data_IF_577109606631
#
_entry.id   IF_577109606631
#
_cell.length_a   1.000
_cell.length_b   1.000
_cell.length_c   1.000
_cell.angle_alpha   90.00
_cell.angle_beta   90.00
_cell.angle_gamma   90.00
#
_symmetry.space_group_name_H-M   'P 1'
#
loop_
_entity.id
_entity.type
_entity.pdbx_description
1 polymer ?
#
# COMPACT_ATOMS: atom_id res chain seq x y z
N UNK A 1 1.74 -9.72 -1.31
CA UNK A 1 2.99 -9.60 -2.10
C UNK A 1 2.78 -8.63 -3.90
N UNK A 2 3.62 -7.56 -4.04
CA UNK A 2 3.43 -6.72 -5.46
C UNK A 2 4.55 -7.33 -6.16
N UNK A 3 4.35 -8.29 -7.34
CA UNK A 3 5.57 -8.48 -7.84
C UNK A 3 6.74 -8.81 -6.96
N UNK A 4 7.01 -9.90 -6.12
CA UNK A 4 7.33 -9.93 -4.89
C UNK A 4 7.95 -9.64 -3.78
N UNK A 5 7.86 -8.19 -4.34
CA UNK A 5 7.88 -7.45 -2.61
C UNK A 5 7.11 -7.36 -1.91
N UNK A 6 7.01 -8.09 -0.53
CA UNK A 6 6.26 -7.66 0.41
C UNK A 6 5.38 -6.54 1.01
N UNK A 7 4.32 -6.04 1.32
CA UNK A 7 3.57 -5.10 1.80
C UNK A 7 2.73 -5.12 2.04
N UNK A 8 2.59 -3.73 3.06
CA UNK A 8 1.02 -4.23 3.58
C UNK A 8 0.34 -3.09 3.15
N UNK A 9 -0.87 -3.65 2.81
CA UNK A 9 -1.95 -2.94 2.10
C UNK A 9 -3.24 -2.55 3.07
N UNK A 10 -4.06 -1.50 2.96
CA UNK A 10 -5.21 -1.27 3.31
C UNK A 10 -5.68 -0.41 2.37
N UNK A 11 -7.45 -1.01 2.24
CA UNK A 11 -8.42 -0.48 1.47
C UNK A 11 -9.51 -0.48 1.68
N UNK A 12 -9.89 0.78 2.24
CA UNK A 12 -10.98 1.44 2.02
C UNK A 12 -12.44 0.94 1.77
N UNK A 13 -13.37 -0.19 2.20
CA UNK A 13 -14.92 -0.32 0.94
C UNK A 13 -15.99 0.75 1.40
N UNK A 14 -16.26 1.62 0.41
CA UNK A 14 -17.57 2.94 -0.15
C UNK A 14 -18.47 2.14 0.56
N UNK A 15 -18.94 0.88 0.30
CA UNK A 15 -20.27 -0.11 0.51
C UNK A 15 -20.65 -0.07 2.27
N UNK A 16 -19.78 0.41 2.80
CA UNK A 16 -20.26 0.30 4.11
C UNK A 16 -19.43 1.59 4.91
N UNK A 17 -21.24 2.42 5.00
CA UNK A 17 -21.03 3.60 5.34
C UNK A 17 -20.69 4.69 4.91
N UNK A 18 -20.53 4.49 3.14
CA UNK A 18 -19.91 5.55 2.42
C UNK A 18 -18.61 5.50 3.21
N UNK A 19 -17.95 4.56 3.61
CA UNK A 19 -16.44 4.40 3.21
C UNK A 19 -15.68 5.67 4.98
N UNK A 20 -16.83 5.66 5.63
CA UNK A 20 -16.23 6.74 6.90
C UNK A 20 -15.35 6.44 7.74
N UNK A 21 -14.51 7.14 8.04
CA UNK A 21 -13.65 6.92 8.83
C UNK A 21 -13.86 6.92 10.43
N UNK A 22 -14.28 5.64 11.39
CA UNK A 22 -14.16 5.75 12.58
C UNK A 22 -13.41 4.89 13.51
N UNK A 23 -13.41 4.38 14.22
CA UNK A 23 -12.41 4.10 15.85
C UNK A 23 -12.05 2.79 14.96
N UNK A 24 -12.73 1.78 14.66
CA UNK A 24 -12.36 0.48 14.03
C UNK A 24 -11.61 0.74 12.52
N UNK A 25 -11.69 1.82 11.86
CA UNK A 25 -10.75 1.71 10.48
C UNK A 25 -9.75 2.77 11.32
N UNK A 26 -9.64 3.44 12.00
CA UNK A 26 -8.14 4.03 12.02
C UNK A 26 -7.34 3.21 13.21
N UNK A 27 -7.96 2.34 13.77
CA UNK A 27 -7.17 1.36 14.27
C UNK A 27 -6.02 0.46 13.73
N UNK A 28 -7.66 -0.42 12.60
CA UNK A 28 -6.88 -1.17 11.54
C UNK A 28 -6.06 -0.95 10.51
N UNK A 29 -5.95 0.50 10.60
CA UNK A 29 -4.78 1.51 9.14
C UNK A 29 -3.79 1.53 10.20
N UNK A 30 -4.26 2.16 11.58
CA UNK A 30 -2.63 2.37 12.75
C UNK A 30 -1.98 1.39 12.54
N UNK A 31 -2.56 -0.05 12.79
CA UNK A 31 -1.90 -1.16 13.35
C UNK A 31 -1.12 -1.93 12.08
N UNK A 32 -2.05 -1.51 10.69
CA UNK A 32 -1.26 -2.11 9.22
C UNK A 32 0.33 -1.58 9.45
N UNK A 33 -0.19 -0.16 9.83
CA UNK A 33 1.45 0.96 9.62
C UNK A 33 2.00 0.32 10.75
N UNK A 34 2.19 0.33 11.76
CA UNK A 34 2.82 -0.70 13.20
C UNK A 34 3.07 -1.54 12.71
N UNK A 35 2.41 -2.37 12.01
CA UNK A 35 2.99 -4.21 11.44
C UNK A 35 3.98 -3.83 10.51
N UNK A 36 3.71 -2.78 9.70
CA UNK A 36 4.75 -2.52 8.20
C UNK A 36 5.64 -2.13 8.99
N UNK A 37 6.15 -1.19 10.09
CA UNK A 37 7.12 -0.58 10.62
C UNK A 37 8.10 -1.56 11.63
N UNK A 38 7.63 -2.80 12.03
CA UNK A 38 8.16 -3.51 12.52
C UNK A 38 8.79 -4.41 11.91
N UNK A 39 7.70 -4.73 10.72
CA UNK A 39 8.46 -5.65 9.42
C UNK A 39 9.27 -5.09 8.61
N UNK A 40 9.54 -3.48 8.46
CA UNK A 40 10.55 -3.12 7.34
C UNK A 40 9.79 -3.02 6.09
N UNK A 41 8.35 -2.61 6.16
CA UNK A 41 8.09 -3.05 5.03
C UNK A 41 6.94 -1.88 4.24
N UNK A 42 7.25 -1.90 2.98
CA UNK A 42 6.32 -0.33 2.84
C UNK A 42 4.90 -0.82 2.53
N UNK A 43 3.90 0.61 2.50
CA UNK A 43 2.86 0.57 3.56
C UNK A 43 1.97 1.38 1.65
N UNK A 44 0.70 0.65 1.49
CA UNK A 44 -0.38 1.08 0.42
C UNK A 44 -1.58 1.53 1.05
N UNK A 45 -2.32 2.96 0.82
CA UNK A 45 -3.37 2.95 1.54
C UNK A 45 -4.66 3.45 0.03
N UNK A 46 -5.43 2.27 0.24
CA UNK A 46 -6.14 2.88 -1.03
C UNK A 46 -7.61 3.20 -0.38
N UNK A 47 -7.54 4.83 -0.31
CA UNK A 47 -8.55 5.75 -0.32
C UNK A 47 -9.70 5.82 -1.03
N UNK A 48 -11.09 5.50 -0.18
CA UNK A 48 -12.26 6.08 -0.50
C UNK A 48 -13.35 6.13 0.54
N UNK A 49 -13.45 7.16 0.84
CA UNK A 49 -14.31 7.99 2.12
C UNK A 49 -15.19 8.85 1.62
N UNK A 50 -16.39 9.46 2.35
CA UNK A 50 -17.46 10.84 2.13
C UNK A 50 -16.39 11.08 3.58
N UNK A 51 -15.98 10.73 4.78
CA UNK A 51 -15.11 11.64 5.65
C UNK A 51 -15.16 10.75 6.58
N UNK A 52 -15.36 12.09 8.10
CA UNK A 52 -15.73 10.94 9.26
C UNK A 52 -16.97 10.70 9.81
N UNK A 53 -16.41 9.25 10.06
CA UNK A 53 -17.89 8.70 10.95
C UNK A 53 -18.31 9.44 11.76
N UNK A 54 -19.49 10.09 11.28
CA UNK A 54 -20.27 11.12 12.16
C UNK A 54 -20.76 10.44 13.85
N UNK A 55 -21.59 9.34 13.57
CA UNK A 55 -21.95 8.34 14.40
C UNK A 55 -21.03 8.19 15.87
N UNK A 56 -19.79 8.06 15.45
CA UNK A 56 -18.95 7.83 16.77
C UNK A 56 -18.20 9.48 16.47
N UNK A 57 -18.82 10.65 17.05
CA UNK A 57 -18.49 11.94 16.98
C UNK A 57 -16.69 12.19 16.47
N UNK A 58 -16.30 12.91 17.95
CA UNK A 58 -15.05 13.36 18.03
C UNK A 58 -13.98 12.26 17.98
N UNK A 59 -14.57 10.79 18.09
CA UNK A 59 -13.80 10.12 17.75
C UNK A 59 -13.16 9.57 17.12
N UNK A 60 -13.96 9.34 16.15
CA UNK A 60 -13.80 9.80 14.31
C UNK A 60 -12.95 10.79 13.92
N UNK A 61 -12.93 11.98 14.80
CA UNK A 61 -11.87 13.00 14.37
C UNK A 61 -10.26 12.79 14.91
N UNK A 62 -10.55 12.32 15.58
CA UNK A 62 -8.81 11.92 16.41
C UNK A 62 -8.43 10.18 15.72
N UNK A 63 -9.08 9.70 14.89
CA UNK A 63 -8.70 9.31 14.19
C UNK A 63 -7.34 9.53 12.90
N UNK A 64 -7.70 10.80 12.60
CA UNK A 64 -7.26 11.58 11.49
C UNK A 64 -5.70 11.68 12.04
N UNK A 65 -5.82 12.29 14.05
CA UNK A 65 -3.96 12.52 13.99
C UNK A 65 -3.59 11.03 14.80
N UNK A 66 -4.82 10.00 14.61
CA UNK A 66 -3.80 8.60 15.04
C UNK A 66 -3.02 8.17 14.38
N UNK A 67 -3.55 8.08 13.03
CA UNK A 67 -3.29 7.70 12.24
C UNK A 67 -2.05 8.33 11.37
N UNK A 68 -2.01 9.76 10.93
CA UNK A 68 -1.18 10.89 10.75
C UNK A 68 0.07 10.42 11.88
N UNK A 69 -0.09 9.94 13.41
CA UNK A 69 0.80 10.06 13.24
C UNK A 69 2.34 8.64 13.97
N UNK A 70 1.32 7.51 13.43
CA UNK A 70 1.97 6.57 12.93
C UNK A 70 2.71 6.50 11.47
N UNK A 71 1.92 7.20 10.07
CA UNK A 71 2.24 7.64 9.51
C UNK A 71 3.78 8.17 9.55
N UNK A 72 4.10 9.65 10.55
CA UNK A 72 5.35 10.01 11.05
C UNK A 72 6.18 9.10 11.78
N UNK A 73 5.75 8.02 12.22
CA UNK A 73 6.39 7.30 13.03
C UNK A 73 7.33 6.28 11.50
N UNK A 74 6.52 5.87 10.43
CA UNK A 74 6.99 5.22 9.35
C UNK A 74 7.92 5.83 8.73
N UNK A 75 7.99 7.52 8.46
CA UNK A 75 8.26 8.36 7.96
C UNK A 75 9.72 8.29 8.21
N UNK A 76 9.78 8.13 9.94
CA UNK A 76 11.22 8.48 10.39
C UNK A 76 12.32 7.07 10.15
N UNK A 77 11.16 5.94 10.07
CA UNK A 77 11.75 4.58 9.61
C UNK A 77 12.61 4.08 8.25
N UNK A 78 11.82 5.39 7.28
CA UNK A 78 12.15 5.77 6.22
C UNK A 78 11.78 4.46 5.02
N UNK A 79 10.69 4.35 5.49
CA UNK A 79 9.76 3.12 5.03
C UNK A 79 8.28 3.87 3.84
N UNK A 80 8.65 3.24 2.69
CA UNK A 80 7.70 3.98 1.69
C UNK A 80 6.29 3.60 1.92
N UNK A 81 5.38 4.96 1.71
CA UNK A 81 4.22 4.93 1.86
C UNK A 81 3.63 6.06 0.72
N UNK A 82 2.82 5.00 0.12
CA UNK A 82 2.19 5.20 -1.03
C UNK A 82 0.53 5.49 -0.91
N UNK A 83 0.16 6.83 -1.02
CA UNK A 83 -1.80 6.90 -1.26
C UNK A 83 -1.82 7.06 -2.08
N UNK A 84 -3.27 6.15 -2.63
CA UNK A 84 -3.98 5.76 -3.74
C UNK A 84 -5.28 6.61 -3.34
N UNK A 85 -5.84 7.47 -3.88
CA UNK A 85 -7.13 8.19 -3.91
C UNK A 85 -8.18 7.97 -4.95
N UNK A 86 -8.73 7.30 -4.54
CA UNK A 86 -10.02 7.03 -5.01
C UNK A 86 -11.74 7.68 -5.54
N UNK A 87 -12.77 7.42 -6.29
CA UNK A 87 -13.67 8.04 -6.05
C UNK A 87 -14.91 7.81 -5.07
N UNK A 88 -15.13 8.41 -3.99
CA UNK A 88 -14.86 9.55 -4.24
C UNK A 88 -13.38 9.34 -2.55
N UNK A 89 -12.68 10.46 -2.50
CA UNK A 89 -11.77 10.64 -1.43
C UNK A 89 -11.62 12.23 -0.85
N UNK A 90 -12.91 12.22 0.41
CA UNK A 90 -13.15 13.46 0.96
C UNK A 90 -13.53 13.70 2.38
N UNK A 91 -13.14 14.80 2.97
CA UNK A 91 -13.55 15.28 4.67
C UNK A 91 -12.28 14.80 5.10
N UNK A 92 -12.41 14.07 6.53
CA UNK A 92 -11.10 14.10 7.12
C UNK A 92 -10.03 12.83 6.44
N UNK A 93 -10.36 11.88 5.95
CA UNK A 93 -9.62 11.21 4.98
C UNK A 93 -8.65 11.77 4.46
N UNK A 94 -9.11 12.91 3.19
CA UNK A 94 -8.30 13.60 2.88
C UNK A 94 -7.52 14.92 3.14
N UNK A 95 -7.95 15.03 4.39
CA UNK A 95 -6.96 15.94 5.22
C UNK A 95 -6.39 15.32 5.97
N UNK A 96 -6.25 14.02 6.06
CA UNK A 96 -5.08 13.36 7.11
C UNK A 96 -4.59 12.30 6.19
N UNK A 97 -4.27 10.84 6.64
CA UNK A 97 -3.23 10.36 5.93
C UNK A 97 -3.54 9.72 4.31
N UNK A 98 -4.73 10.09 4.06
CA UNK A 98 -4.68 10.50 2.52
C UNK A 98 -3.73 11.20 1.41
N UNK A 99 -3.29 12.34 1.92
CA UNK A 99 -2.28 13.31 1.26
C UNK A 99 -1.27 13.36 2.20
N UNK A 100 -0.91 12.24 2.74
CA UNK A 100 0.51 12.19 3.28
C UNK A 100 1.31 11.06 2.78
N UNK A 101 1.15 10.79 1.79
CA UNK A 101 1.80 9.86 0.88
C UNK A 101 2.83 10.64 0.53
N UNK A 102 4.57 9.85 0.46
CA UNK A 102 5.26 10.21 -0.59
C UNK A 102 5.16 9.83 -2.12
N UNK A 103 4.47 9.20 -2.14
CA UNK A 103 3.31 9.20 -3.42
C UNK A 103 2.10 9.27 -3.59
N UNK A 104 0.95 10.23 -4.15
CA UNK A 104 0.21 10.80 -4.02
C UNK A 104 -0.40 10.17 -5.44
N UNK A 105 -1.04 9.22 -5.71
CA UNK A 105 -1.86 8.64 -6.72
C UNK A 105 -3.11 8.62 -6.97
N UNK A 106 -4.01 9.23 -7.50
CA UNK A 106 -5.11 8.92 -8.31
C UNK A 106 -5.85 8.01 -9.53
N UNK A 107 -6.83 7.70 -9.35
CA UNK A 107 -7.54 7.15 -10.20
C UNK A 107 -8.03 8.68 -10.82
N UNK A 108 -8.30 8.01 -12.77
CA UNK A 108 -8.84 8.93 -13.16
C UNK A 108 -10.03 10.14 -13.19
N UNK A 109 -10.51 10.65 -13.39
CA UNK A 109 -11.67 11.44 -12.63
C UNK A 109 -12.52 11.53 -11.23
N UNK A 110 -11.62 11.11 -10.32
CA UNK A 110 -11.59 10.69 -9.25
C UNK A 110 -12.67 12.06 -8.57
N UNK A 111 -13.20 12.04 -7.52
CA UNK A 111 -13.54 13.42 -6.60
C UNK A 111 -13.06 13.13 -5.43
N UNK A 112 -12.15 14.51 -5.48
CA UNK A 112 -10.79 14.06 -4.35
C UNK A 112 -11.00 15.51 -3.55
N UNK A 113 -11.21 15.66 -2.28
CA UNK A 113 -11.09 17.33 -1.46
C UNK A 113 -11.40 17.04 0.06
N UNK A 114 -11.39 18.44 1.04
CA UNK A 114 -11.55 18.18 2.25
C UNK A 114 -13.22 18.36 2.29
N UNK A 115 -13.83 19.58 1.48
CA UNK A 115 -15.35 19.81 1.56
C UNK A 115 -16.33 19.41 0.17
N UNK A 116 -17.31 18.91 0.64
CA UNK A 116 -18.28 18.38 -0.75
C UNK A 116 -18.12 19.37 -1.62
N UNK A 117 -18.17 19.76 -3.10
CA UNK A 117 -18.56 20.71 -4.20
C UNK A 117 -19.87 21.13 -3.38
N UNK A 118 -20.96 20.95 -3.26
CA UNK A 118 -22.18 21.24 -3.01
C UNK A 118 -21.82 22.37 -0.90
N UNK A 119 -21.30 22.10 -0.49
CA UNK A 119 -20.62 22.86 0.45
C UNK A 119 -20.05 24.22 0.13
N UNK A 120 -19.18 23.98 -0.76
CA UNK A 120 -18.22 25.19 -0.98
C UNK A 120 -19.38 26.10 -1.67
N UNK A 121 -20.45 25.43 -3.05
CA UNK A 121 -21.08 26.19 -3.64
C UNK A 121 -21.92 26.76 -2.63
N UNK A 122 -22.37 26.76 -1.91
CA UNK A 122 -23.65 27.43 -1.09
C UNK A 122 -22.51 28.45 0.00
N UNK A 123 -21.36 28.26 0.52
CA UNK A 123 -20.60 29.03 0.98
C UNK A 123 -20.25 30.72 0.24
N UNK A 124 -19.75 30.12 -0.88
CA UNK A 124 -19.27 31.04 -2.20
C UNK A 124 -20.17 31.58 -2.97
N UNK A 125 -21.49 31.25 -3.10
CA UNK A 125 -22.73 31.63 -3.62
C UNK A 125 -22.23 31.40 -5.38
N UNK A 126 -20.54 30.87 -5.54
CA UNK A 126 -20.83 31.09 -6.90
C UNK A 126 -20.99 29.61 -7.54
N UNK A 127 -20.80 29.29 -9.03
CA UNK A 127 -20.74 27.91 -9.73
C UNK A 127 -18.64 27.57 -9.45
N UNK A 128 -18.79 26.07 -8.82
CA UNK A 128 -17.43 25.90 -9.31
C UNK A 128 -17.17 25.51 -10.79
N UNK A 129 -15.72 25.61 -11.16
CA UNK A 129 -15.04 25.45 -12.43
C UNK A 129 -15.47 24.27 -12.91
N UNK A 130 -15.69 23.85 -14.48
CA UNK A 130 -15.50 22.43 -14.67
C UNK A 130 -14.54 21.15 -13.81
N UNK A 131 -14.65 20.12 -13.90
CA UNK A 131 -13.82 19.69 -13.39
C UNK A 131 -12.97 19.82 -12.02
N UNK A 132 -13.64 20.91 -10.72
CA UNK A 132 -13.05 20.97 -9.27
C UNK A 132 -13.06 19.80 -8.82
N UNK A 133 -11.92 19.87 -8.12
CA UNK A 133 -11.40 18.57 -7.27
C UNK A 133 -11.55 17.66 -8.22
N UNK A 134 -11.69 17.16 -9.29
CA UNK A 134 -11.22 15.79 -10.29
C UNK A 134 -9.48 15.38 -9.74
N UNK A 135 -9.43 14.53 -10.66
CA UNK A 135 -7.79 14.13 -10.04
C UNK A 135 -7.04 14.79 -10.58
N UNK A 136 -7.75 14.92 -12.59
CA UNK A 136 -7.24 16.06 -13.20
C UNK A 136 -6.70 17.75 -12.95
N UNK A 137 -7.85 18.24 -12.30
CA UNK A 137 -7.39 18.90 -11.34
C UNK A 137 -6.84 19.38 -10.22
N UNK A 138 -6.71 17.97 -9.26
CA UNK A 138 -5.49 18.25 -8.12
C UNK A 138 -4.42 18.25 -9.08
N UNK A 139 -4.14 17.32 -9.89
CA UNK A 139 -2.80 17.17 -10.87
C UNK A 139 -2.42 18.50 -11.49
N UNK A 140 -3.20 19.34 -11.92
CA UNK A 140 -2.44 20.57 -12.35
C UNK A 140 -1.79 21.85 -10.98
N UNK A 141 -2.58 21.47 -10.04
CA UNK A 141 -2.47 22.30 -9.42
C UNK A 141 -1.44 21.58 -8.03
N UNK A 142 -0.83 20.50 -8.40
CA UNK A 142 0.29 20.38 -7.72
C UNK A 142 0.08 19.05 -6.63
N UNK A 143 -1.41 18.63 -6.25
CA UNK A 143 -1.59 18.14 -5.30
C UNK A 143 -1.76 16.59 -5.29
N UNK A 144 -1.51 15.81 -6.61
CA UNK A 144 -1.23 14.46 -7.10
C UNK A 144 0.15 14.53 -8.10
N UNK A 145 0.67 13.32 -7.82
CA UNK A 145 1.93 13.08 -8.59
C UNK A 145 1.84 12.67 -9.61
N UNK A 146 0.62 11.75 -9.72
CA UNK A 146 0.43 10.88 -10.97
C UNK A 146 -0.99 10.60 -11.13
N UNK A 147 -1.88 10.32 -12.08
CA UNK A 147 -3.09 9.42 -12.62
C UNK A 147 -2.96 8.43 -13.10
N UNK A 148 -3.38 7.69 -12.73
CA UNK A 148 -3.48 6.02 -13.07
C UNK A 148 -4.53 5.27 -13.29
N UNK A 149 -4.41 4.86 -14.65
CA UNK A 149 -5.98 3.83 -14.64
C UNK A 149 -5.58 2.33 -13.38
N UNK A 150 -7.19 2.30 -13.61
CA UNK A 150 -7.04 0.94 -12.43
C UNK A 150 -5.93 -0.29 -13.34
N UNK A 151 -6.12 -0.55 -14.56
CA UNK A 151 -5.72 -1.45 -15.34
C UNK A 151 -4.11 -1.78 -15.06
N UNK A 152 -3.42 -0.47 -15.14
CA UNK A 152 -2.39 -0.38 -14.92
C UNK A 152 -1.46 0.32 -13.18
N UNK A 153 -2.47 0.60 -11.92
CA UNK A 153 -2.06 0.95 -11.03
C UNK A 153 -0.93 -0.45 -10.33
N UNK A 154 -1.05 -1.80 -10.30
CA UNK A 154 -0.69 -2.46 -9.57
C UNK A 154 1.20 -2.41 -10.13
N UNK A 155 1.15 -1.96 -11.50
CA UNK A 155 2.27 -2.22 -12.32
C UNK A 155 2.92 -0.59 -11.93
N UNK A 156 2.47 0.08 -11.74
CA UNK A 156 3.02 1.72 -11.27
C UNK A 156 3.30 1.07 -10.01
N UNK A 157 2.73 1.40 -8.92
CA UNK A 157 2.97 1.05 -7.45
C UNK A 157 4.06 0.22 -7.15
N UNK A 158 4.30 -1.27 -7.80
CA UNK A 158 5.53 -2.22 -7.56
C UNK A 158 6.88 -1.56 -8.74
N UNK A 159 7.07 -0.38 -9.26
CA UNK A 159 7.64 -0.11 -9.88
C UNK A 159 8.33 1.38 -9.17
N UNK A 160 7.21 1.86 -8.75
CA UNK A 160 7.26 3.22 -7.36
C UNK A 160 8.36 2.93 -6.57
N UNK A 161 7.58 1.48 -5.56
CA UNK A 161 8.06 1.22 -4.64
C UNK A 161 9.73 0.17 -4.84
N UNK A 162 10.04 0.01 -5.79
CA UNK A 162 11.04 -0.21 -5.89
C UNK A 162 12.37 0.68 -6.75
N UNK A 163 11.47 1.51 -6.97
CA UNK A 163 12.48 3.09 -6.87
C UNK A 163 13.05 3.49 -5.67
N UNK A 164 12.09 3.65 -4.94
CA UNK A 164 12.03 4.10 -3.23
C UNK A 164 12.86 3.20 -2.41
N UNK A 165 12.93 1.73 -2.83
CA UNK A 165 13.70 1.22 -1.39
C UNK A 165 15.09 1.22 -2.37
N UNK A 166 16.08 1.88 -1.74
CA UNK A 166 17.77 1.82 -1.61
C UNK A 166 18.35 0.56 -1.52
N UNK A 167 17.51 -0.67 -0.96
CA UNK A 167 18.18 -1.74 -1.23
C UNK A 167 16.84 -2.34 -1.97
N UNK A 168 17.23 -3.42 -3.08
CA UNK A 168 16.47 -4.40 -3.52
C UNK A 168 15.83 -5.15 -2.89
N UNK A 169 14.93 -5.79 -3.34
CA UNK A 169 14.19 -6.74 -2.41
C UNK A 169 15.39 -8.18 -3.00
N UNK A 170 15.96 -8.82 -1.73
CA UNK A 170 16.72 -10.03 -2.13
C UNK A 170 15.97 -10.97 -3.17
N UNK A 171 16.63 -11.80 -4.36
CA UNK A 171 15.76 -12.58 -5.15
C UNK A 171 15.10 -13.37 -4.56
N UNK A 172 14.04 -13.80 -4.03
CA UNK A 172 13.70 -15.04 -3.45
C UNK A 172 14.50 -16.02 -3.56
N UNK A 173 14.49 -17.27 -2.91
CA UNK A 173 15.18 -18.11 -3.01
C UNK A 173 14.72 -18.66 -4.28
N UNK A 174 15.27 -19.64 -5.22
CA UNK A 174 15.41 -20.07 -5.97
C UNK A 174 15.73 -21.79 -5.27
N UNK A 175 14.48 -22.28 -4.60
CA UNK A 175 14.62 -22.84 -3.87
C UNK A 175 14.92 -24.59 -4.89
N UNK A 176 16.03 -25.27 -4.88
CA UNK A 176 16.53 -26.68 -4.82
C UNK A 176 15.40 -27.54 -5.14
N UNK A 177 15.25 -27.72 -6.65
CA UNK A 177 15.90 -29.08 -6.93
C UNK A 177 16.26 -29.98 -7.16
N UNK A 178 17.03 -30.32 -6.19
CA UNK A 178 18.02 -31.68 -6.56
C UNK A 178 16.92 -32.80 -5.67
N UNK A 179 16.01 -33.38 -6.69
CA UNK A 179 15.80 -34.66 -6.15
C UNK A 179 15.61 -35.39 -7.51
N UNK A 180 16.00 -36.32 -8.18
CA UNK A 180 15.52 -38.48 -8.54
C UNK A 180 15.53 -37.60 -10.43
N UNK A 181 16.57 -38.39 -10.66
CA UNK A 181 16.79 -38.93 -12.23
C UNK A 181 18.00 -40.14 -11.84
N UNK A 182 17.55 -41.59 -11.50
CA UNK A 182 17.98 -42.48 -11.68
C UNK A 182 19.20 -42.71 -11.80
N UNK A 183 19.31 -43.48 -11.04
CA UNK A 183 20.38 -44.81 -10.93
C UNK A 183 19.63 -46.03 -10.83
N UNK A 184 19.65 -46.65 -12.12
CA UNK A 184 19.34 -47.65 -12.74
C UNK A 184 19.69 -48.49 -13.87
N UNK A 185 21.31 -48.87 -13.91
CA UNK A 185 21.46 -49.91 -14.68
C UNK A 185 22.62 -50.83 -13.93
N UNK A 186 22.07 -52.15 -14.08
CA UNK A 186 23.17 -53.23 -14.19
C UNK A 186 24.44 -53.56 -14.69
N UNK A 187 24.98 -53.98 -13.85
CA UNK A 187 25.93 -55.17 -14.77
C UNK A 187 27.32 -54.52 -14.83
N UNK A 188 28.24 -55.36 -14.16
CA UNK A 188 29.14 -56.35 -14.32
C UNK A 188 29.88 -56.81 -12.65
N UNK A 189 30.13 -58.17 -12.34
CA UNK A 189 31.22 -58.68 -11.31
C UNK A 189 32.35 -58.83 -11.68
N UNK A 190 33.35 -59.49 -11.30
CA UNK A 190 33.60 -59.94 -10.20
C UNK A 190 34.54 -60.26 -9.28
N UNK A 191 34.69 -60.71 -8.42
CA UNK A 191 35.96 -61.03 -7.15
C UNK A 191 37.47 -60.55 -7.37
N UNK A 192 37.88 -60.20 -6.27
CA UNK A 192 39.15 -60.35 -5.52
C UNK A 192 39.43 -59.76 -4.34
N UNK A 193 39.66 -60.63 -3.64
CA UNK A 193 40.94 -60.78 -2.15
C UNK A 193 41.45 -59.80 -1.12
N UNK A 194 40.13 -60.37 0.21
CA UNK A 194 41.33 -60.25 1.18
C UNK A 194 42.64 -59.40 1.19
N UNK A 195 42.28 -58.56 2.34
CA UNK A 195 43.74 -59.03 3.72
C UNK A 195 43.80 -57.49 4.22
N UNK A 196 43.77 -57.29 5.48
CA UNK A 196 44.16 -56.15 6.69
C UNK A 196 45.45 -55.79 6.74
N UNK A 197 45.90 -54.82 6.84
CA UNK A 197 46.97 -54.46 7.84
C UNK A 197 47.09 -54.53 9.10
N UNK A 198 48.08 -55.67 9.43
CA UNK A 198 48.38 -55.72 11.12
C UNK A 198 50.43 -54.58 11.12
N UNK A 199 50.21 -53.85 11.46
CA UNK A 199 51.35 -53.36 12.26
C UNK A 199 51.37 -52.23 12.67
N UNK A 200 51.80 -51.82 14.14
CA UNK A 200 52.00 -50.25 14.63
C UNK A 200 51.58 -50.66 16.29
#
# INVERSE_FOLDING_TARGET
QLHGQNVVIAAMEYGFIGGSMGVVMGEKITRGIEHAQANQLPVVIVSCSGGARMMEGTLSLMQMAKVSAALACLDQAQLPYISVLTDPTTGGVTASFAMLGDLNIAEPHALIGFAGPRVIEQTIRQKLPEGFQRSEFLLEHGMLDAIVDRRDLKAMISKALRFMQTNPPTPADSQTTETDTAISTLSANPLETATGPNNG
#
